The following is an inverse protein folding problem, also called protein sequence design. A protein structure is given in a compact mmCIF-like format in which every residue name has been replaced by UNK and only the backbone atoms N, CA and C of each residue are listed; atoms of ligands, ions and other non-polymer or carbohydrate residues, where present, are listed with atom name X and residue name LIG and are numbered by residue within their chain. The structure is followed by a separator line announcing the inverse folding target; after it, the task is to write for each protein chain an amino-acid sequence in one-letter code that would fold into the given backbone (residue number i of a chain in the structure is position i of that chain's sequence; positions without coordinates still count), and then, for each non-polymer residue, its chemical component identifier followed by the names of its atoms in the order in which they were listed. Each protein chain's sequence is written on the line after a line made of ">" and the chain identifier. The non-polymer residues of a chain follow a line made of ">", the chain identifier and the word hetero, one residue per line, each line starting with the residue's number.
data_IF_297834594399
#
_entry.id   IF_297834594399
#
_cell.length_a   1.000
_cell.length_b   1.000
_cell.length_c   1.000
_cell.angle_alpha   90.00
_cell.angle_beta   90.00
_cell.angle_gamma   90.00
#
_symmetry.space_group_name_H-M   'P 1'
#
loop_
_entity.id
_entity.type
_entity.pdbx_description
1 polymer ?
#
# COMPACT_ATOMS: atom_id res chain seq x y z
N UNK A 1 9.87 -2.10 -5.10
CA UNK A 1 10.21 -1.59 -3.61
C UNK A 1 11.73 -1.49 -3.65
N UNK A 2 12.81 -1.81 -4.31
CA UNK A 2 14.03 -1.98 -4.45
C UNK A 2 14.66 -0.23 -4.62
N UNK A 3 13.82 0.14 -6.25
CA UNK A 3 14.13 1.83 -6.02
C UNK A 3 13.46 2.97 -4.90
N UNK A 4 12.03 2.59 -4.16
CA UNK A 4 12.01 3.36 -3.27
C UNK A 4 12.42 2.91 -1.51
N UNK A 5 13.15 2.09 -1.72
CA UNK A 5 14.69 1.88 -0.63
C UNK A 5 16.08 2.62 -1.20
N UNK A 6 16.45 2.38 -2.09
CA UNK A 6 17.59 3.23 -2.76
C UNK A 6 17.11 4.79 -2.60
N UNK A 7 16.18 5.38 -3.55
CA UNK A 7 16.10 6.67 -4.00
C UNK A 7 14.99 6.81 -3.14
N UNK A 8 14.10 6.81 -2.90
CA UNK A 8 12.88 7.01 -2.13
C UNK A 8 11.73 7.40 -2.69
N UNK A 9 10.45 7.84 -2.17
CA UNK A 9 9.01 7.85 -3.69
C UNK A 9 8.66 9.35 -3.32
N UNK A 10 8.87 9.99 -4.40
CA UNK A 10 8.08 12.06 -4.07
C UNK A 10 6.72 11.73 -4.38
N UNK A 11 6.79 12.69 -3.84
CA UNK A 11 4.85 13.09 -4.04
C UNK A 11 4.18 12.88 -5.36
N UNK A 12 2.92 12.98 -5.45
CA UNK A 12 2.21 13.13 -6.82
C UNK A 12 2.59 13.86 -7.43
N UNK A 13 2.76 15.29 -6.95
CA UNK A 13 2.56 16.63 -7.79
C UNK A 13 4.25 16.53 -8.94
N UNK A 14 4.88 15.20 -8.20
CA UNK A 14 6.38 15.35 -8.83
C UNK A 14 6.23 14.08 -9.52
N UNK A 15 6.03 13.11 -9.98
CA UNK A 15 5.35 12.00 -10.31
C UNK A 15 5.36 12.38 -11.74
N UNK A 16 6.25 11.92 -12.57
CA UNK A 16 6.24 11.49 -14.09
C UNK A 16 5.02 10.81 -14.92
N UNK A 17 3.85 11.46 -14.64
CA UNK A 17 2.80 10.85 -15.85
C UNK A 17 2.84 10.53 -17.24
N UNK A 18 3.51 9.33 -17.58
CA UNK A 18 3.53 8.94 -18.67
C UNK A 18 1.97 9.49 -19.51
N UNK A 19 1.50 10.23 -20.30
CA UNK A 19 0.36 10.36 -21.13
C UNK A 19 1.09 10.29 -22.62
N UNK A 20 0.57 9.36 -23.10
CA UNK A 20 0.62 8.60 -24.60
C UNK A 20 2.93 9.43 -25.16
N UNK A 21 3.17 9.97 -25.66
CA UNK A 21 4.43 10.08 -25.86
C UNK A 21 5.14 10.61 -24.97
N UNK A 22 4.41 11.67 -24.22
CA UNK A 22 5.77 12.53 -23.54
C UNK A 22 5.95 11.61 -21.80
N UNK A 23 7.29 11.88 -22.09
CA UNK A 23 8.01 11.60 -20.87
C UNK A 23 9.14 12.94 -20.45
N UNK A 24 8.41 12.66 -18.96
CA UNK A 24 9.51 13.94 -18.38
C UNK A 24 10.65 13.09 -17.25
N UNK A 25 11.80 13.18 -17.75
CA UNK A 25 12.89 12.65 -16.93
C UNK A 25 12.71 13.42 -15.57
N UNK A 26 12.63 12.26 -14.45
CA UNK A 26 12.98 13.20 -12.80
C UNK A 26 14.24 14.12 -13.11
N UNK A 27 13.24 15.27 -12.65
CA UNK A 27 14.30 16.36 -12.49
C UNK A 27 14.87 16.02 -11.04
N UNK A 28 16.37 17.11 -10.86
CA UNK A 28 16.75 16.83 -9.59
C UNK A 28 16.00 17.24 -8.17
N UNK A 29 15.10 18.33 -8.35
CA UNK A 29 13.94 18.03 -7.41
C UNK A 29 13.49 16.56 -6.64
N UNK A 30 12.95 16.59 -7.96
CA UNK A 30 12.10 14.97 -7.90
C UNK A 30 12.86 13.92 -6.99
N UNK A 31 14.55 13.80 -7.05
CA UNK A 31 14.91 12.60 -6.76
C UNK A 31 15.48 13.21 -4.93
N UNK A 32 15.70 15.01 -4.70
CA UNK A 32 15.50 15.69 -3.68
C UNK A 32 14.27 15.26 -2.81
N UNK A 33 13.13 15.61 -3.51
CA UNK A 33 11.98 15.17 -2.56
C UNK A 33 11.98 13.66 -2.22
N UNK A 34 11.85 12.80 -2.93
CA UNK A 34 11.73 11.65 -2.85
C UNK A 34 13.04 10.77 -1.71
N UNK A 35 14.12 11.62 -1.84
CA UNK A 35 15.11 10.94 -0.94
C UNK A 35 14.70 11.02 0.77
N UNK A 36 13.71 12.40 0.83
CA UNK A 36 13.33 12.17 2.71
C UNK A 36 12.29 11.56 2.65
N UNK A 37 11.54 10.49 1.68
CA UNK A 37 10.55 9.87 1.71
C UNK A 37 10.98 8.41 1.49
N UNK A 38 12.12 7.52 2.22
CA UNK A 38 12.75 6.33 2.21
C UNK A 38 11.67 5.51 2.43
N UNK A 39 11.29 4.27 1.93
CA UNK A 39 11.35 2.85 2.53
C UNK A 39 12.11 2.01 3.37
N UNK A 40 12.12 2.36 4.61
CA UNK A 40 13.36 1.70 5.01
C UNK A 40 13.12 -0.03 5.17
N UNK A 41 12.11 -0.94 5.03
CA UNK A 41 11.65 -2.00 5.05
C UNK A 41 10.51 -2.54 4.74
N UNK A 42 10.48 -3.38 4.30
CA UNK A 42 9.81 -4.13 2.98
C UNK A 42 9.11 -5.37 3.62
N UNK A 43 7.66 -6.01 3.57
CA UNK A 43 7.26 -7.10 3.87
C UNK A 43 6.12 -7.30 2.60
N UNK A 44 6.85 -8.95 2.06
CA UNK A 44 5.89 -9.66 1.75
C UNK A 44 4.58 -9.91 2.27
N UNK A 45 3.66 -10.04 2.08
CA UNK A 45 2.22 -10.06 2.46
C UNK A 45 1.35 -11.06 2.16
N UNK A 46 1.51 -12.32 3.01
CA UNK A 46 0.43 -13.45 1.64
C UNK A 46 -0.51 -13.94 2.46
N UNK A 47 -1.37 -13.22 3.09
CA UNK A 47 -2.26 -14.21 4.35
C UNK A 47 -2.97 -12.41 4.46
N UNK A 48 -4.28 -12.64 5.00
CA UNK A 48 -5.32 -11.19 5.52
C UNK A 48 -4.53 -11.19 7.04
N UNK A 49 -4.19 -12.09 8.24
CA UNK A 49 -3.86 -12.08 8.88
C UNK A 49 -2.66 -10.91 9.08
N UNK A 50 -1.80 -11.58 8.31
CA UNK A 50 -0.50 -10.58 7.84
C UNK A 50 -0.70 -9.19 7.84
N UNK A 51 -1.42 -9.34 6.81
CA UNK A 51 -1.57 -7.84 6.26
C UNK A 51 -2.61 -6.96 7.41
N UNK A 52 -3.79 -7.16 8.18
CA UNK A 52 -4.08 -6.95 9.31
C UNK A 52 -3.40 -6.71 10.53
N UNK A 53 -2.17 -7.90 10.75
CA UNK A 53 -1.21 -7.29 12.03
C UNK A 53 -0.09 -6.56 11.28
N UNK A 54 0.25 -5.76 10.40
CA UNK A 54 1.11 -4.87 9.67
C UNK A 54 0.45 -3.55 9.98
N UNK A 55 -1.08 -3.75 9.81
CA UNK A 55 -1.81 -2.30 9.50
C UNK A 55 -2.01 -1.81 11.54
N UNK A 56 -2.20 -3.23 12.12
CA UNK A 56 -2.67 -3.07 13.45
C UNK A 56 -1.35 -2.60 14.64
N UNK A 57 -0.55 -2.95 13.81
CA UNK A 57 0.99 -2.95 14.77
C UNK A 57 1.68 -1.34 14.63
N UNK A 58 0.73 -1.41 13.60
CA UNK A 58 1.55 0.76 13.17
C UNK A 58 2.77 0.68 12.55
N UNK A 59 3.09 -0.45 11.70
CA UNK A 59 4.32 -0.43 10.89
C UNK A 59 3.82 -0.28 9.62
N UNK A 60 2.97 1.08 8.95
CA UNK A 60 3.03 1.48 8.19
C UNK A 60 1.49 1.55 7.07
N UNK A 61 1.95 1.75 5.61
CA UNK A 61 1.03 1.03 4.52
C UNK A 61 1.22 -0.08 4.02
N UNK A 62 0.69 -0.63 2.90
CA UNK A 62 0.73 -1.72 2.10
C UNK A 62 0.33 -1.37 0.91
N UNK A 63 0.89 -1.61 -0.48
CA UNK A 63 0.41 -0.99 -1.67
C UNK A 63 0.62 -2.88 -2.25
N UNK A 64 -0.55 -3.09 -3.12
CA UNK A 64 -1.42 -3.61 -3.61
C UNK A 64 -1.31 -3.88 -5.18
N UNK A 65 -0.79 -4.60 -5.94
CA UNK A 65 -0.65 -5.27 -7.30
C UNK A 65 -2.11 -6.36 -7.35
N UNK A 66 -2.72 -5.85 -8.00
CA UNK A 66 -4.21 -6.48 -7.97
C UNK A 66 -4.42 -6.30 -9.74
N UNK A 67 -5.63 -7.65 -10.23
CA UNK A 67 -6.07 -7.76 -11.53
C UNK A 67 -7.24 -6.47 -11.57
N UNK A 68 -7.73 -6.24 -12.83
CA UNK A 68 -8.91 -5.55 -12.77
C UNK A 68 -10.18 -6.11 -12.61
N UNK A 69 -11.03 -5.97 -11.87
CA UNK A 69 -12.42 -6.52 -11.46
C UNK A 69 -13.10 -7.49 -12.84
N UNK A 70 -12.72 -6.45 -14.03
CA UNK A 70 -13.05 -6.64 -15.46
C UNK A 70 -12.31 -7.46 -16.04
N UNK A 71 -11.11 -7.86 -15.58
CA UNK A 71 -10.56 -9.11 -16.23
C UNK A 71 -9.00 -8.61 -17.27
N UNK A 72 -8.97 -7.27 -18.01
CA UNK A 72 -8.05 -7.26 -19.11
C UNK A 72 -7.06 -5.65 -18.16
N UNK A 73 -6.53 -6.23 -16.87
CA UNK A 73 -5.03 -5.17 -16.83
C UNK A 73 -4.83 -5.55 -15.37
N UNK A 74 -3.89 -4.79 -14.94
CA UNK A 74 -3.07 -4.84 -13.43
C UNK A 74 -3.27 -3.63 -13.04
N UNK A 75 -3.76 -3.18 -11.67
CA UNK A 75 -3.79 -1.51 -11.42
C UNK A 75 -3.26 -1.92 -9.82
N UNK A 76 -2.11 -0.72 -9.45
CA UNK A 76 -1.88 -0.56 -8.21
C UNK A 76 -2.65 0.30 -7.17
N UNK A 77 -2.93 -0.17 -5.94
CA UNK A 77 -3.72 0.91 -4.59
C UNK A 77 -2.76 0.90 -3.26
N UNK A 78 -3.21 1.36 -2.36
CA UNK A 78 -2.75 1.23 -0.90
C UNK A 78 -3.53 1.06 -0.37
N UNK A 79 -3.28 0.07 0.69
CA UNK A 79 -4.23 -0.23 2.23
C UNK A 79 -3.57 1.03 2.70
N UNK A 80 -4.02 2.07 3.36
CA UNK A 80 -3.44 3.26 4.52
C UNK A 80 -4.16 3.06 5.69
N UNK A 81 -5.34 1.81 5.64
CA UNK A 81 -5.72 2.03 7.54
C UNK A 81 -6.42 0.90 7.37
N UNK A 82 -7.20 0.53 8.93
CA UNK A 82 -7.82 -0.68 8.89
C UNK A 82 -9.32 0.07 10.31
N UNK A 83 -10.57 -0.48 9.90
CA UNK A 83 -11.62 -0.32 10.58
C UNK A 83 -11.35 -0.93 11.92
N UNK A 84 -12.07 -1.33 13.09
CA UNK A 84 -11.91 -1.78 13.98
C UNK A 84 -12.50 -3.30 13.90
N UNK A 85 -13.47 -3.58 13.16
CA UNK A 85 -13.95 -4.80 12.73
C UNK A 85 -12.69 -5.55 11.62
N UNK A 86 -11.56 -5.16 11.26
CA UNK A 86 -10.63 -5.41 10.74
C UNK A 86 -10.83 -5.30 9.25
N UNK A 87 -11.76 -4.37 8.32
CA UNK A 87 -12.16 -3.90 7.24
C UNK A 87 -10.94 -3.22 7.09
N UNK A 88 -9.56 -3.46 6.02
CA UNK A 88 -8.70 -2.52 5.76
C UNK A 88 -9.30 -1.56 4.37
N UNK A 89 -8.89 -0.06 5.03
CA UNK A 89 -8.98 0.83 3.86
C UNK A 89 -7.99 1.27 2.84
N UNK A 90 -8.36 0.91 1.61
CA UNK A 90 -7.63 1.36 0.35
C UNK A 90 -8.04 2.40 -0.29
N UNK A 91 -7.13 2.95 -0.47
CA UNK A 91 -6.72 4.16 -0.93
C UNK A 91 -6.90 4.07 -2.87
N UNK A 92 -7.54 4.34 -3.57
CA UNK A 92 -7.20 4.39 -4.88
C UNK A 92 -6.68 5.88 -5.85
N UNK A 93 -6.19 5.96 -7.18
CA UNK A 93 -6.06 7.14 -7.77
C UNK A 93 -6.77 7.82 -8.64
N UNK A 94 -8.10 7.23 -9.16
CA UNK A 94 -9.39 7.95 -9.52
C UNK A 94 -10.16 8.81 -9.39
N UNK A 95 -9.86 9.53 -8.11
CA UNK A 95 -9.99 10.79 -7.57
C UNK A 95 -11.05 10.89 -6.73
N UNK A 96 -11.56 11.83 -6.14
CA UNK A 96 -12.07 11.58 -5.01
C UNK A 96 -14.09 11.18 -5.29
N UNK A 97 -14.02 11.20 -6.65
CA UNK A 97 -15.98 10.47 -6.85
C UNK A 97 -15.90 9.01 -7.22
N UNK A 98 -14.67 8.56 -6.73
CA UNK A 98 -14.81 7.18 -6.95
C UNK A 98 -15.15 6.20 -5.93
N UNK A 99 -16.01 5.77 -5.47
CA UNK A 99 -16.90 5.39 -4.50
C UNK A 99 -16.76 6.16 -3.54
N UNK A 100 -16.12 5.76 -2.06
CA UNK A 100 -16.05 6.21 -0.84
C UNK A 100 -14.83 7.77 -0.69
N UNK A 101 -15.12 8.60 -1.44
CA UNK A 101 -14.17 9.79 -1.18
C UNK A 101 -12.45 9.15 -1.63
N UNK A 102 -12.61 8.44 -2.86
CA UNK A 102 -11.36 7.71 -3.06
C UNK A 102 -10.77 6.63 -2.63
N UNK A 103 -11.86 6.35 -1.68
CA UNK A 103 -11.70 4.97 -0.67
C UNK A 103 -12.79 4.09 -1.18
N UNK A 104 -12.14 2.60 -0.99
CA UNK A 104 -12.96 1.21 -0.81
C UNK A 104 -12.58 0.56 0.83
N UNK A 105 -13.48 0.34 1.40
CA UNK A 105 -13.42 -0.54 2.58
C UNK A 105 -13.06 -1.93 2.03
N UNK A 106 -11.79 -2.81 2.11
CA UNK A 106 -12.13 -4.41 2.05
C UNK A 106 -12.10 -5.47 3.11
N UNK A 107 -13.12 -6.41 3.12
CA UNK A 107 -13.22 -7.25 4.01
C UNK A 107 -12.12 -8.54 3.77
N UNK A 108 -12.23 -9.45 4.94
CA UNK A 108 -11.21 -10.68 5.22
C UNK A 108 -11.76 -11.38 3.89
N UNK A 109 -12.86 -11.30 3.61
CA UNK A 109 -12.72 -12.95 2.28
C UNK A 109 -12.56 -11.64 0.49
N UNK A 110 -12.77 -10.44 0.55
CA UNK A 110 -12.26 -9.68 -0.79
C UNK A 110 -10.50 -9.84 -0.78
N UNK A 111 -10.23 -9.63 0.18
CA UNK A 111 -8.39 -9.89 0.29
C UNK A 111 -8.21 -11.28 0.51
N UNK A 112 -8.45 -12.47 1.09
CA UNK A 112 -8.36 -13.43 0.73
C UNK A 112 -8.37 -14.19 -0.82
N UNK A 113 -9.39 -13.64 -1.59
CA UNK A 113 -9.78 -13.65 -2.75
C UNK A 113 -8.93 -13.09 -3.66
N UNK A 114 -8.12 -11.83 -3.59
CA UNK A 114 -7.26 -11.00 -4.14
C UNK A 114 -5.69 -12.24 -4.23
N UNK A 115 -5.51 -12.05 -2.94
CA UNK A 115 -4.28 -12.95 -2.86
C UNK A 115 -3.71 -14.41 -3.15
N UNK A 116 -5.18 -15.02 -3.40
CA UNK A 116 -5.41 -16.15 -4.27
C UNK A 116 -5.25 -15.81 -5.59
N UNK A 117 -5.04 -15.10 -5.86
CA UNK A 117 -4.75 -14.76 -7.24
C UNK A 117 -3.39 -14.84 -8.01
N UNK A 118 -2.85 -15.98 -8.76
CA UNK A 118 -1.97 -15.71 -9.16
C UNK A 118 -1.43 -14.37 -9.97
N UNK A 119 0.03 -13.84 -10.00
CA UNK A 119 0.62 -12.55 -10.06
C UNK A 119 0.62 -11.66 -9.13
N UNK A 120 -0.84 -11.49 -7.96
CA UNK A 120 -1.54 -10.19 -7.10
C UNK A 120 0.40 -10.51 -6.27
N UNK A 121 0.54 -9.61 -5.72
CA UNK A 121 1.55 -8.90 -4.84
C UNK A 121 1.21 -8.25 -3.38
N UNK A 122 1.41 -7.73 -2.75
CA UNK A 122 1.18 -7.38 -1.47
C UNK A 122 2.38 -7.11 -0.75
N UNK A 123 2.56 -5.56 -0.19
CA UNK A 123 3.59 -5.44 0.39
C UNK A 123 3.34 -4.59 1.37
N UNK A 124 4.06 -4.78 2.64
CA UNK A 124 3.52 -3.54 3.84
C UNK A 124 4.98 -2.73 3.77
N UNK A 125 4.72 -1.62 3.55
CA UNK A 125 6.30 -0.44 3.85
C UNK A 125 6.25 -0.11 4.99
N UNK A 126 7.78 0.08 5.38
CA UNK A 126 7.61 0.79 6.74
C UNK A 126 8.88 1.81 6.23
N UNK A 127 8.83 3.01 6.67
CA UNK A 127 9.65 3.93 7.10
C UNK A 127 10.42 3.59 9.08
N UNK A 128 9.88 2.84 9.34
CA UNK A 128 10.71 2.03 10.70
C UNK A 128 11.57 1.26 10.41
N UNK A 129 12.74 1.29 10.92
CA UNK A 129 14.02 0.00 10.98
C UNK A 129 13.62 -1.21 12.05
N UNK A 130 12.70 -1.35 11.59
CA UNK A 130 12.16 -3.10 12.07
C UNK A 130 12.32 -3.99 11.27
N UNK A 131 13.23 -5.41 11.85
CA UNK A 131 13.44 -6.24 11.39
C UNK A 131 12.20 -7.45 10.89
N UNK A 132 11.05 -7.67 12.12
CA UNK A 132 10.08 -8.22 11.56
C UNK A 132 9.02 -7.78 11.99
N UNK A 133 7.55 -8.03 11.11
CA UNK A 133 6.68 -7.48 11.59
C UNK A 133 5.89 -8.32 12.77
N UNK A 134 5.47 -7.05 13.87
CA UNK A 134 5.32 -6.99 15.27
C UNK A 134 4.16 -8.02 15.01
N UNK A 135 3.65 -9.27 15.92
CA UNK A 135 2.44 -9.63 15.70
C UNK A 135 1.59 -8.78 16.76
N UNK A 136 0.37 -8.42 16.48
CA UNK A 136 -0.37 -7.67 16.88
C UNK A 136 -1.11 -8.83 18.49
N UNK A 137 -0.79 -8.51 19.07
CA UNK A 137 -1.19 -9.31 20.59
C UNK A 137 -2.81 -9.32 20.57
N UNK A 138 -3.95 -10.37 19.88
CA UNK A 138 -4.92 -9.71 19.89
C UNK A 138 -5.42 -10.06 21.77
N UNK A 139 -5.02 -8.81 22.42
CA UNK A 139 -5.44 -8.92 23.53
C UNK A 139 -6.65 -7.59 24.58
N UNK A 140 -7.61 -8.02 24.75
CA UNK A 140 -8.49 -7.28 25.11
C UNK A 140 -8.35 -5.75 25.85
N UNK A 141 -7.89 -5.89 25.83
CA UNK A 141 -6.49 -4.87 26.83
C UNK A 141 -6.40 -3.22 26.27
N UNK A 142 -7.88 -3.04 25.99
CA UNK A 142 -7.66 -0.90 25.36
C UNK A 142 -8.86 -0.64 25.94
N UNK A 143 -9.96 -1.41 26.83
CA UNK A 143 -11.35 -0.46 26.65
C UNK A 143 -11.31 -1.00 28.36
N UNK A 144 -10.52 -0.12 28.83
CA UNK A 144 -10.96 -0.29 30.78
C UNK A 144 -11.29 1.68 30.80
#
# INVERSE_FOLDING_TARGET
>A
VKVAKEIGLPLEEFAPYKVGNWYSEFSQEVYADAATRKVLASYELTSYTKVLDFHRSGMGGTIWGVPWEFGRGWHAIAGVGHTKDGQLRIANSWGEHWDEDGYIEWNENKINRYLAVDGVVCYGLSDLSVPQIRPYPFSERFFG
#
